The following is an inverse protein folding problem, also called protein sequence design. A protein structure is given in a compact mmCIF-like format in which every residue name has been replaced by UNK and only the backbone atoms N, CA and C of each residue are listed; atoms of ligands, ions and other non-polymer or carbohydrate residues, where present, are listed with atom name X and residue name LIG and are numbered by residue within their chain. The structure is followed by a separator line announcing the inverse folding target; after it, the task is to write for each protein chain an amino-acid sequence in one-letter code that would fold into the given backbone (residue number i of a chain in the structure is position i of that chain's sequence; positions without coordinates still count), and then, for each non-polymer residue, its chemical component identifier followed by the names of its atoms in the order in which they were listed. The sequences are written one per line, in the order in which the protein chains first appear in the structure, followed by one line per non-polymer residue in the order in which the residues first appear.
data_IF_756045673913
#
_entry.id   IF_756045673913
#
_cell.length_a   1.000
_cell.length_b   1.000
_cell.length_c   1.000
_cell.angle_alpha   90.00
_cell.angle_beta   90.00
_cell.angle_gamma   90.00
#
_symmetry.space_group_name_H-M   'P 1'
#
loop_
_entity.id
_entity.type
_entity.pdbx_description
1 polymer ?
#
# COMPACT_ATOMS: atom_id res chain seq x y z
N UNK A 1 -4.58 34.36 18.91
CA UNK A 1 -3.78 35.46 18.94
C UNK A 1 -3.75 35.43 21.04
N UNK A 2 -2.59 34.78 21.69
CA UNK A 2 -2.50 34.92 22.58
C UNK A 2 -2.44 36.24 23.24
N UNK A 3 -2.31 37.34 22.85
CA UNK A 3 -2.91 38.64 23.12
C UNK A 3 -4.57 39.12 23.40
N UNK A 4 -4.98 37.99 22.21
CA UNK A 4 -6.94 38.43 22.64
C UNK A 4 -7.33 36.91 22.18
N UNK A 5 -7.32 36.30 23.51
CA UNK A 5 -7.68 34.53 24.02
C UNK A 5 -9.40 34.94 23.29
N UNK A 6 -9.84 35.84 23.36
CA UNK A 6 -11.33 35.57 23.59
C UNK A 6 -11.64 36.25 21.98
N UNK A 7 -10.78 36.52 21.19
CA UNK A 7 -11.44 37.05 19.89
C UNK A 7 -11.72 35.64 19.33
N UNK A 8 -12.94 35.68 18.32
CA UNK A 8 -13.00 34.55 17.31
C UNK A 8 -12.37 34.14 17.05
N UNK A 9 -11.65 32.83 17.11
CA UNK A 9 -11.08 32.09 16.04
C UNK A 9 -11.70 32.23 14.44
N UNK A 10 -10.52 32.36 13.58
CA UNK A 10 -11.14 32.43 12.33
C UNK A 10 -10.12 31.62 11.28
N UNK A 11 -10.65 31.19 10.42
CA UNK A 11 -10.07 29.84 9.51
C UNK A 11 -9.22 30.67 8.44
N UNK A 12 -8.18 30.04 8.02
CA UNK A 12 -7.37 30.94 7.17
C UNK A 12 -6.76 30.15 6.02
N UNK A 13 -6.37 28.74 6.17
CA UNK A 13 -5.86 28.02 4.96
C UNK A 13 -5.98 26.40 5.86
N UNK A 14 -6.60 25.79 4.56
CA UNK A 14 -5.90 24.38 5.22
C UNK A 14 -4.49 24.06 4.92
N UNK A 15 -3.94 23.56 6.09
CA UNK A 15 -2.45 23.21 5.83
C UNK A 15 -1.72 21.93 6.61
N UNK A 16 -0.93 20.87 6.27
CA UNK A 16 -0.45 20.13 6.94
C UNK A 16 1.01 20.61 7.87
N UNK A 17 1.36 21.90 7.17
CA UNK A 17 2.29 22.73 8.07
C UNK A 17 2.14 24.12 7.88
N UNK A 18 2.10 25.06 8.96
CA UNK A 18 2.03 26.31 8.49
C UNK A 18 3.19 27.18 9.50
N UNK A 19 3.52 27.79 9.47
CA UNK A 19 4.46 29.08 9.42
C UNK A 19 4.08 30.47 9.35
N UNK A 20 3.79 31.52 10.44
CA UNK A 20 3.64 32.85 10.49
C UNK A 20 4.93 33.36 9.81
N UNK A 21 4.99 34.61 9.17
CA UNK A 21 6.16 35.36 9.55
C UNK A 21 6.31 36.14 10.30
N UNK A 22 7.21 36.87 10.59
CA UNK A 22 7.50 36.98 12.02
C UNK A 22 7.14 38.62 11.94
N UNK A 23 6.04 38.82 11.44
CA UNK A 23 4.78 40.62 11.31
C UNK A 23 3.60 40.02 11.59
N UNK A 24 3.73 38.98 12.22
CA UNK A 24 1.87 37.69 12.36
C UNK A 24 1.17 38.63 10.96
N UNK A 25 1.72 38.82 9.65
CA UNK A 25 0.76 39.66 8.61
C UNK A 25 0.57 38.23 7.37
N UNK A 26 1.36 37.42 7.35
CA UNK A 26 1.99 36.49 6.43
C UNK A 26 1.79 35.18 6.91
N UNK A 27 1.32 33.98 6.42
CA UNK A 27 1.17 32.49 6.28
C UNK A 27 2.03 32.04 5.37
N UNK A 28 2.95 31.11 5.88
CA UNK A 28 3.06 30.26 4.71
C UNK A 28 3.11 28.64 5.06
N UNK A 29 2.38 28.15 4.23
CA UNK A 29 1.89 26.20 4.42
C UNK A 29 2.29 25.52 4.00
N UNK A 30 2.61 24.53 3.77
CA UNK A 30 2.64 23.13 3.44
C UNK A 30 1.17 21.93 3.23
N UNK A 31 1.23 22.37 2.11
CA UNK A 31 0.07 21.10 1.79
C UNK A 31 0.51 19.40 1.03
N UNK A 32 0.34 18.72 1.46
CA UNK A 32 0.38 17.24 1.07
C UNK A 32 -0.65 16.80 0.22
N UNK A 33 0.41 16.76 -1.13
CA UNK A 33 -0.76 15.82 -1.74
C UNK A 33 -0.35 14.42 -1.48
N UNK A 34 -1.08 13.52 -2.94
CA UNK A 34 -0.87 12.01 -2.53
C UNK A 34 0.60 11.85 -3.08
N UNK A 35 0.74 12.70 -3.71
CA UNK A 35 2.62 12.09 -4.94
C UNK A 35 3.69 13.46 -4.88
N UNK A 36 3.12 13.97 -4.02
CA UNK A 36 3.91 15.83 -4.12
C UNK A 36 3.50 16.41 -2.69
N UNK A 37 4.76 17.15 -2.02
CA UNK A 37 3.92 18.42 -1.18
C UNK A 37 4.33 19.74 -1.86
N UNK A 38 3.43 20.38 -1.78
CA UNK A 38 3.33 21.93 -2.00
C UNK A 38 3.39 23.16 -1.05
N UNK A 39 4.33 23.82 -1.29
CA UNK A 39 5.28 25.06 -0.25
C UNK A 39 3.46 26.61 -1.17
N UNK A 40 3.23 26.87 -0.20
CA UNK A 40 2.45 28.25 -0.55
C UNK A 40 2.79 29.20 0.47
N UNK A 41 2.36 30.73 -0.23
CA UNK A 41 2.24 31.56 0.97
C UNK A 41 1.34 32.93 0.90
N UNK A 42 0.50 32.75 2.06
CA UNK A 42 -0.50 34.20 1.51
C UNK A 42 -0.53 35.06 2.49
N UNK A 43 -0.78 36.29 2.42
CA UNK A 43 -1.35 37.53 3.37
C UNK A 43 -2.46 36.88 4.24
N UNK A 44 -2.61 37.15 5.76
CA UNK A 44 -3.87 37.27 6.12
C UNK A 44 -5.94 38.07 5.34
N UNK A 45 -5.30 38.11 4.62
CA UNK A 45 -6.07 39.03 3.55
C UNK A 45 -7.17 38.45 2.47
N UNK A 46 -6.02 37.27 2.30
CA UNK A 46 -6.42 36.50 0.74
C UNK A 46 -5.40 36.77 -0.50
N UNK A 47 -4.74 37.79 0.10
CA UNK A 47 -3.36 37.82 -1.35
C UNK A 47 -2.52 36.81 -0.94
N UNK A 48 -2.44 36.26 -2.75
CA UNK A 48 -1.66 35.23 -2.71
C UNK A 48 -0.23 36.03 -2.77
N UNK A 49 1.13 35.06 -2.05
CA UNK A 49 2.21 35.55 -2.03
C UNK A 49 3.35 34.55 -3.20
N UNK A 50 2.74 33.69 -2.65
CA UNK A 50 3.97 32.56 -3.53
C UNK A 50 2.46 31.23 -3.76
N UNK A 51 2.81 31.36 -5.30
CA UNK A 51 1.53 29.98 -5.94
C UNK A 51 2.13 28.83 -5.41
N UNK A 52 1.16 28.16 -4.80
CA UNK A 52 1.46 26.69 -4.96
C UNK A 52 2.96 25.85 -5.84
N UNK A 53 4.34 25.68 -5.26
CA UNK A 53 5.18 25.02 -6.35
C UNK A 53 5.37 23.82 -5.02
N UNK A 54 5.72 22.23 -6.23
CA UNK A 54 5.90 21.69 -5.42
C UNK A 54 7.20 21.43 -4.70
N UNK A 55 7.44 20.55 -4.23
CA UNK A 55 8.76 20.16 -3.47
C UNK A 55 9.14 18.74 -3.81
N UNK A 56 10.89 18.80 -3.78
CA UNK A 56 11.15 17.80 -4.46
C UNK A 56 11.20 16.44 -3.28
N UNK A 57 10.52 16.66 -1.84
CA UNK A 57 10.92 15.67 -0.93
C UNK A 57 9.58 16.11 0.29
N UNK A 58 9.58 15.21 0.91
CA UNK A 58 8.56 15.59 2.18
C UNK A 58 9.13 16.63 3.34
N UNK A 59 8.06 17.31 3.61
CA UNK A 59 8.30 18.31 4.84
C UNK A 59 8.45 17.79 6.19
N UNK A 60 9.26 17.85 7.07
CA UNK A 60 9.56 17.59 8.35
C UNK A 60 9.41 18.66 9.37
N UNK A 61 8.93 19.96 9.13
CA UNK A 61 9.09 20.75 9.99
C UNK A 61 8.48 22.19 8.82
N UNK A 62 8.29 23.36 9.65
CA UNK A 62 8.38 24.54 8.43
C UNK A 62 8.68 25.52 9.14
N UNK A 63 9.51 26.92 9.17
CA UNK A 63 9.89 27.70 9.84
C UNK A 63 9.88 29.30 9.18
N UNK A 64 9.10 30.10 9.24
CA UNK A 64 9.19 31.45 8.85
C UNK A 64 9.75 32.08 10.09
N UNK A 65 11.49 32.58 9.18
CA UNK A 65 12.34 33.51 9.92
C UNK A 65 12.47 34.71 9.43
N UNK A 66 13.02 35.79 10.74
CA UNK A 66 13.73 36.86 9.87
C UNK A 66 15.23 37.14 9.99
N UNK A 67 15.98 36.18 8.89
CA UNK A 67 17.45 36.17 9.71
C UNK A 67 18.40 37.33 8.76
N UNK A 68 18.81 38.24 9.25
CA UNK A 68 20.21 38.82 8.17
C UNK A 68 21.27 37.71 8.28
N UNK A 69 21.15 36.79 7.44
CA UNK A 69 22.13 35.89 7.04
C UNK A 69 23.31 36.55 6.68
N UNK A 70 24.69 36.89 7.22
CA UNK A 70 25.49 36.78 5.51
C UNK A 70 25.36 36.20 4.89
N UNK A 71 26.23 36.68 3.94
CA UNK A 71 26.56 35.36 2.47
C UNK A 71 26.77 33.75 3.11
N UNK A 72 26.00 33.64 2.36
CA UNK A 72 25.56 32.03 2.90
C UNK A 72 27.64 31.20 3.29
N UNK A 73 26.98 30.26 4.01
CA UNK A 73 28.72 29.86 3.86
C UNK A 73 29.63 29.38 2.64
N UNK A 74 30.55 29.27 2.38
CA UNK A 74 30.93 29.00 0.83
C UNK A 74 30.52 27.44 0.21
N UNK A 75 30.09 26.43 1.01
CA UNK A 75 29.89 25.48 1.08
C UNK A 75 28.56 25.02 0.79
N UNK A 76 27.51 25.77 1.25
CA UNK A 76 26.61 26.43 0.82
C UNK A 76 26.18 26.84 -0.14
N UNK A 77 26.89 27.73 -0.86
CA UNK A 77 26.88 28.58 -2.16
C UNK A 77 27.57 27.38 -3.03
N UNK A 78 28.61 26.57 -3.21
CA UNK A 78 28.91 25.39 -3.95
C UNK A 78 28.18 24.69 -4.07
N UNK A 79 27.26 24.02 -2.60
CA UNK A 79 26.62 23.09 -3.15
C UNK A 79 25.26 23.03 -3.72
N UNK A 80 24.74 24.96 -3.87
CA UNK A 80 23.62 25.04 -4.44
C UNK A 80 23.66 25.26 -5.98
N UNK A 81 25.11 25.28 -6.48
CA UNK A 81 25.72 25.71 -7.75
C UNK A 81 25.60 23.94 -8.76
N UNK A 82 25.45 23.06 -7.90
CA UNK A 82 25.64 21.66 -8.31
C UNK A 82 23.87 21.26 -8.57
N UNK A 83 23.73 20.86 -9.70
CA UNK A 83 22.88 19.83 -9.89
C UNK A 83 22.61 18.31 -9.11
N UNK A 84 22.21 18.07 -8.73
CA UNK A 84 22.26 16.42 -8.06
C UNK A 84 21.94 15.42 -9.29
N UNK A 85 23.08 14.35 -9.44
CA UNK A 85 22.63 13.64 -10.64
C UNK A 85 21.26 12.83 -10.35
N UNK A 86 20.99 12.54 -11.36
CA UNK A 86 19.61 11.50 -11.51
C UNK A 86 19.74 10.36 -10.35
N UNK A 87 18.67 10.19 -9.82
CA UNK A 87 18.67 8.92 -8.73
C UNK A 87 18.74 7.38 -9.64
N UNK A 88 18.44 7.80 -10.50
CA UNK A 88 18.60 6.26 -11.43
C UNK A 88 18.18 6.83 -12.96
N UNK A 89 18.84 6.53 -14.06
CA UNK A 89 18.27 6.39 -15.21
C UNK A 89 18.11 5.25 -16.10
N UNK A 90 16.94 4.81 -17.17
CA UNK A 90 16.60 3.80 -17.68
C UNK A 90 17.47 3.47 -19.06
N UNK A 91 17.74 2.06 -18.45
CA UNK A 91 18.92 1.42 -19.44
C UNK A 91 18.29 0.77 -20.74
N UNK A 92 17.60 1.00 -21.15
CA UNK A 92 16.34 0.50 -22.31
C UNK A 92 17.62 -0.86 -23.54
N UNK A 93 16.77 -2.08 -23.71
CA UNK A 93 17.01 -2.97 -24.46
C UNK A 93 16.12 -2.48 -25.83
N UNK A 94 16.63 -2.21 -27.12
CA UNK A 94 15.91 -1.45 -27.96
C UNK A 94 14.36 -3.03 -28.48
N UNK A 95 13.54 -2.42 -28.94
CA UNK A 95 12.42 -3.22 -29.09
C UNK A 95 13.17 -4.33 -30.26
N UNK A 96 12.87 -5.55 -30.09
CA UNK A 96 13.13 -6.28 -31.54
C UNK A 96 12.68 -6.31 -32.79
N UNK A 97 13.08 -6.44 -33.82
CA UNK A 97 13.32 -5.78 -35.21
C UNK A 97 11.69 -6.61 -35.62
N UNK A 98 10.34 -5.63 -35.51
CA UNK A 98 9.50 -6.30 -36.63
C UNK A 98 8.11 -5.11 -36.14
N UNK A 99 7.02 -5.27 -36.70
CA UNK A 99 6.41 -4.45 -37.31
C UNK A 99 5.10 -3.92 -35.95
N UNK A 100 5.62 -3.98 -34.91
CA UNK A 100 4.96 -3.58 -33.45
C UNK A 100 5.54 -3.33 -32.69
N UNK A 101 7.11 -3.17 -32.93
CA UNK A 101 8.11 -1.84 -32.15
C UNK A 101 7.74 -1.96 -30.67
N UNK A 102 7.65 -3.23 -29.88
CA UNK A 102 7.09 -3.11 -28.78
C UNK A 102 8.26 -3.34 -27.58
N UNK A 103 7.83 -2.95 -25.94
CA UNK A 103 8.99 -2.62 -25.05
C UNK A 103 8.72 -4.16 -24.68
N UNK A 104 10.09 -4.91 -24.37
CA UNK A 104 9.74 -5.87 -23.17
C UNK A 104 9.89 -5.40 -21.87
N UNK A 105 9.29 -6.59 -21.39
CA UNK A 105 9.84 -6.87 -19.62
C UNK A 105 10.86 -7.57 -19.10
N UNK A 106 11.07 -7.14 -18.80
CA UNK A 106 12.90 -7.49 -17.84
C UNK A 106 12.39 -8.53 -16.55
N UNK A 107 13.39 -9.38 -16.38
CA UNK A 107 13.27 -10.63 -15.09
C UNK A 107 13.98 -9.49 -14.14
N UNK A 108 13.59 -9.31 -13.11
CA UNK A 108 14.04 -9.05 -11.74
C UNK A 108 14.72 -10.00 -10.83
N UNK A 109 16.13 -9.44 -10.66
CA UNK A 109 17.20 -11.04 -9.94
C UNK A 109 16.89 -10.73 -8.62
N UNK A 110 16.71 -11.69 -8.30
CA UNK A 110 16.91 -11.95 -7.06
C UNK A 110 15.28 -11.39 -6.35
N UNK A 111 14.33 -11.57 -6.69
CA UNK A 111 13.00 -10.73 -6.23
C UNK A 111 12.23 -12.36 -6.78
N UNK A 112 11.68 -12.59 -5.64
CA UNK A 112 10.64 -13.43 -5.02
C UNK A 112 9.37 -13.24 -5.54
N UNK A 113 8.61 -13.56 -6.42
CA UNK A 113 7.02 -12.97 -6.88
C UNK A 113 6.98 -14.12 -8.15
N UNK A 114 5.32 -14.41 -8.62
CA UNK A 114 5.01 -15.19 -9.26
C UNK A 114 5.50 -14.87 -10.31
N UNK A 115 5.46 -13.91 -10.97
CA UNK A 115 5.98 -13.30 -12.59
C UNK A 115 7.15 -11.65 -12.16
N UNK A 116 8.16 -12.38 -11.99
CA UNK A 116 9.70 -11.30 -11.48
C UNK A 116 9.65 -10.61 -12.37
N UNK A 117 9.18 -9.72 -13.20
CA UNK A 117 9.25 -8.89 -14.38
C UNK A 117 8.89 -7.37 -14.15
N UNK A 118 9.31 -6.75 -14.88
CA UNK A 118 8.86 -5.11 -15.19
C UNK A 118 9.14 -4.69 -16.47
N UNK A 119 8.75 -3.84 -16.93
CA UNK A 119 8.93 -3.08 -18.23
C UNK A 119 10.27 -2.30 -18.09
N UNK A 120 11.07 -2.59 -18.91
CA UNK A 120 12.26 -2.11 -19.32
C UNK A 120 12.68 -0.66 -19.57
N UNK A 121 11.82 0.01 -18.82
CA UNK A 121 11.74 1.26 -18.45
C UNK A 121 11.66 2.16 -17.31
N UNK A 122 11.48 0.97 -16.53
CA UNK A 122 11.32 1.33 -15.21
C UNK A 122 12.31 0.06 -13.98
N UNK A 123 13.02 -0.78 -14.52
CA UNK A 123 13.44 -1.59 -14.06
C UNK A 123 14.66 -1.45 -13.14
N UNK A 124 15.20 -0.40 -13.62
CA UNK A 124 16.83 0.41 -12.80
C UNK A 124 15.65 1.19 -11.93
N UNK A 125 14.61 1.58 -11.91
CA UNK A 125 14.25 2.74 -11.14
C UNK A 125 13.85 2.00 -9.88
N UNK A 126 13.24 0.53 -10.43
CA UNK A 126 12.89 -0.43 -9.33
C UNK A 126 14.13 -1.00 -8.65
N UNK A 127 15.62 -1.32 -9.07
CA UNK A 127 16.61 -1.60 -8.75
C UNK A 127 17.39 -0.71 -7.73
N UNK A 128 17.43 0.94 -8.09
CA UNK A 128 17.84 1.76 -7.21
C UNK A 128 16.90 2.44 -5.63
N UNK A 129 15.51 2.05 -6.34
CA UNK A 129 14.95 1.82 -5.21
C UNK A 129 14.99 0.88 -4.13
N UNK A 130 15.23 -0.30 -4.64
CA UNK A 130 15.54 -1.64 -3.87
C UNK A 130 17.05 -1.34 -3.09
N UNK A 131 17.69 -0.63 -3.58
CA UNK A 131 19.49 -0.37 -3.10
C UNK A 131 18.76 0.53 -1.82
N UNK A 132 18.24 1.90 -2.10
CA UNK A 132 17.94 2.29 -1.36
C UNK A 132 16.94 2.70 -0.22
N UNK A 133 16.25 1.30 -0.04
CA UNK A 133 15.64 0.93 0.75
C UNK A 133 16.24 0.19 2.06
N UNK A 134 16.96 -0.62 1.39
CA UNK A 134 18.51 -1.78 1.73
C UNK A 134 19.33 -0.84 2.76
N UNK A 135 19.48 0.10 2.43
CA UNK A 135 20.20 1.25 3.44
C UNK A 135 19.83 1.86 4.02
N UNK A 136 18.86 2.44 4.25
CA UNK A 136 17.41 3.07 5.09
C UNK A 136 16.56 2.17 6.03
N UNK A 137 16.98 0.92 5.64
CA UNK A 137 15.92 -0.25 6.64
C UNK A 137 17.37 -0.96 6.88
N UNK A 138 18.10 -1.13 6.62
CA UNK A 138 18.89 -2.50 6.56
C UNK A 138 18.85 -3.54 6.13
N UNK A 139 17.33 -4.42 5.88
CA UNK A 139 17.12 -5.39 4.96
C UNK A 139 16.22 -4.84 3.95
N UNK A 140 16.23 -6.12 3.09
CA UNK A 140 15.96 -5.80 1.84
C UNK A 140 14.13 -6.10 1.61
N UNK A 141 13.30 -5.27 1.89
CA UNK A 141 12.10 -5.38 2.00
C UNK A 141 11.38 -5.80 0.02
N UNK A 142 12.18 -5.56 -0.95
CA UNK A 142 11.71 -5.23 -1.78
C UNK A 142 12.21 -7.09 -2.97
N UNK A 143 12.92 -8.12 -1.87
CA UNK A 143 13.10 -9.41 -2.02
C UNK A 143 12.13 -10.39 -2.30
N UNK A 144 11.19 -9.78 -1.85
CA UNK A 144 9.13 -10.46 -2.13
C UNK A 144 8.49 -9.81 -2.34
N UNK A 145 8.29 -9.99 -3.39
CA UNK A 145 6.91 -9.13 -3.82
C UNK A 145 5.19 -9.80 -3.77
N UNK A 146 4.38 -9.24 -3.54
CA UNK A 146 3.18 -9.76 -3.48
C UNK A 146 2.62 -9.78 -5.36
N UNK A 147 3.01 -8.75 -5.87
CA UNK A 147 3.02 -8.62 -7.30
C UNK A 147 4.15 -7.76 -7.91
N UNK A 148 4.61 -8.21 -9.51
CA UNK A 148 5.09 -7.02 -10.03
C UNK A 148 4.75 -6.96 -11.60
N UNK A 149 4.62 -8.39 -12.30
CA UNK A 149 3.81 -8.43 -13.47
C UNK A 149 2.51 -9.19 -13.34
N UNK A 150 1.93 -8.78 -13.98
CA UNK A 150 0.40 -9.91 -14.16
C UNK A 150 0.09 -9.99 -15.22
N UNK A 151 -0.01 -11.33 -16.42
CA UNK A 151 -0.09 -11.07 -17.79
C UNK A 151 -1.64 -10.63 -17.66
N UNK A 152 -1.80 -10.31 -19.36
CA UNK A 152 -3.60 -9.90 -19.50
C UNK A 152 -4.64 -11.26 -19.26
N UNK A 153 -3.78 -12.11 -19.47
CA UNK A 153 -4.77 -13.43 -19.15
C UNK A 153 -4.60 -14.23 -17.94
N UNK A 154 -4.13 -13.66 -16.94
CA UNK A 154 -4.18 -13.58 -15.35
C UNK A 154 -5.64 -12.77 -14.41
N UNK A 155 -6.00 -13.81 -13.34
CA UNK A 155 -6.69 -12.81 -13.16
C UNK A 155 -6.39 -11.81 -12.01
N UNK A 156 -6.74 -10.51 -11.96
CA UNK A 156 -6.92 -9.99 -10.58
C UNK A 156 -8.10 -10.17 -10.01
N UNK A 157 -8.13 -9.48 -8.58
CA UNK A 157 -9.09 -9.08 -8.02
C UNK A 157 -10.35 -8.66 -8.24
N UNK A 158 -11.37 -8.31 -7.95
CA UNK A 158 -12.43 -7.86 -8.55
C UNK A 158 -12.25 -6.25 -8.61
N UNK A 159 -12.42 -5.49 -9.22
CA UNK A 159 -11.98 -4.16 -9.28
C UNK A 159 -11.05 -3.56 -10.07
N UNK A 160 -10.02 -4.75 -10.09
CA UNK A 160 -8.93 -4.29 -10.59
C UNK A 160 -8.79 -3.96 -12.01
N UNK A 161 -9.36 -4.35 -12.83
CA UNK A 161 -9.67 -4.40 -14.52
C UNK A 161 -8.63 -3.95 -14.99
N UNK A 162 -8.09 -2.26 -14.58
CA UNK A 162 -7.45 -1.64 -15.72
C UNK A 162 -6.00 -1.12 -14.55
N UNK A 163 -5.32 -2.10 -14.18
CA UNK A 163 -4.57 -2.17 -13.05
C UNK A 163 -2.82 -2.10 -13.67
N UNK A 164 -2.31 -1.49 -12.89
CA UNK A 164 -1.32 -0.87 -13.42
C UNK A 164 -0.26 -2.47 -13.55
N UNK A 165 -0.49 -3.36 -12.82
CA UNK A 165 0.38 -4.66 -12.49
C UNK A 165 0.58 -5.18 -13.95
N UNK A 166 -0.78 -4.98 -14.99
CA UNK A 166 -0.62 -5.52 -16.34
C UNK A 166 0.22 -5.05 -17.09
N UNK A 167 0.50 -3.74 -17.03
CA UNK A 167 1.77 -2.62 -17.77
C UNK A 167 3.14 -3.22 -17.70
N UNK A 168 3.39 -4.24 -16.45
CA UNK A 168 4.87 -3.61 -16.26
C UNK A 168 4.92 -2.62 -15.41
N UNK A 169 4.28 -1.88 -15.06
CA UNK A 169 4.79 -0.50 -14.49
C UNK A 169 4.50 -0.25 -13.03
N UNK A 170 4.08 -1.42 -12.45
CA UNK A 170 4.00 -1.26 -10.89
C UNK A 170 4.33 -2.59 -10.37
N UNK A 171 4.13 -2.66 -9.13
CA UNK A 171 4.86 -3.86 -8.32
C UNK A 171 3.85 -3.58 -6.63
N UNK A 172 3.75 -4.50 -5.82
CA UNK A 172 2.95 -4.31 -4.42
C UNK A 172 3.77 -5.23 -3.90
N UNK A 173 4.12 -4.54 -2.86
CA UNK A 173 4.59 -5.36 -1.16
C UNK A 173 4.15 -6.14 -1.09
N UNK A 174 4.56 -6.87 -0.32
CA UNK A 174 3.58 -8.39 0.77
C UNK A 174 3.39 -7.41 1.21
N UNK A 175 1.90 -8.19 1.65
CA UNK A 175 0.84 -7.55 2.84
C UNK A 175 1.86 -8.11 3.93
N UNK A 176 2.21 -9.77 4.10
CA UNK A 176 2.31 -9.97 5.04
C UNK A 176 4.07 -9.66 5.84
N UNK A 177 4.18 -8.18 5.49
CA UNK A 177 5.09 -7.35 6.26
C UNK A 177 4.62 -7.08 7.45
N UNK A 178 2.77 -6.36 7.00
CA UNK A 178 2.42 -5.68 7.77
C UNK A 178 2.09 -6.41 9.44
N UNK A 179 1.21 -8.16 8.72
CA UNK A 179 0.99 -8.89 9.74
C UNK A 179 2.28 -9.51 10.55
N UNK A 180 3.35 -9.62 10.06
CA UNK A 180 4.66 -9.58 10.80
C UNK A 180 5.24 -8.48 11.67
N UNK A 181 4.64 -7.45 11.58
CA UNK A 181 4.83 -6.05 12.48
C UNK A 181 6.41 -5.50 11.81
N UNK A 182 6.53 -5.15 10.25
CA UNK A 182 7.48 -5.20 9.43
C UNK A 182 7.24 -4.18 8.84
N UNK A 183 6.08 -3.79 8.83
CA UNK A 183 5.32 -2.72 8.06
C UNK A 183 4.07 -2.01 8.40
N UNK A 184 4.20 -0.83 8.65
CA UNK A 184 2.61 -0.18 9.12
C UNK A 184 1.81 0.85 8.23
N UNK A 185 1.00 0.65 7.90
CA UNK A 185 0.26 1.74 7.36
C UNK A 185 -0.66 2.98 7.44
N UNK A 186 -0.31 4.12 7.59
CA UNK A 186 -1.36 5.26 7.89
C UNK A 186 -1.61 5.69 6.61
N UNK A 187 -3.35 5.80 7.10
CA UNK A 187 -4.16 6.59 6.37
C UNK A 187 -3.89 8.11 6.03
N UNK A 188 -4.34 8.23 4.75
CA UNK A 188 -4.20 9.62 4.26
C UNK A 188 -5.21 10.23 3.19
N UNK A 189 -6.35 11.11 3.54
CA UNK A 189 -7.17 11.57 2.97
C UNK A 189 -7.03 13.02 2.18
N UNK A 190 -7.15 12.70 1.09
CA UNK A 190 -7.09 14.06 -0.12
C UNK A 190 -8.02 14.01 -0.77
N UNK A 191 -8.74 15.52 -0.45
CA UNK A 191 -10.06 15.40 -1.13
C UNK A 191 -10.77 14.06 -0.70
N UNK A 192 -11.53 13.34 -1.33
CA UNK A 192 -12.20 12.33 -0.97
C UNK A 192 -11.49 11.29 -1.34
N UNK A 193 -10.81 10.80 -1.26
CA UNK A 193 -9.81 9.61 -2.06
C UNK A 193 -9.10 9.90 -1.06
N UNK A 194 -8.88 7.93 0.16
CA UNK A 194 -7.68 7.31 0.78
C UNK A 194 -6.82 7.09 0.18
N UNK A 195 -5.46 7.82 0.76
CA UNK A 195 -4.24 7.11 0.08
C UNK A 195 -3.78 5.98 1.63
N UNK A 196 -2.81 5.45 1.21
CA UNK A 196 -1.93 5.31 2.36
C UNK A 196 -0.58 5.84 2.48
N UNK A 197 -0.18 6.19 3.51
CA UNK A 197 1.46 6.03 3.70
C UNK A 197 2.16 4.53 4.76
N UNK A 198 3.22 3.81 3.68
CA UNK A 198 3.87 3.21 4.27
C UNK A 198 4.77 3.34 4.62
N UNK A 199 5.01 2.73 5.78
CA UNK A 199 6.42 2.49 7.00
C UNK A 199 7.02 1.20 6.97
N UNK A 200 8.28 1.22 6.55
CA UNK A 200 8.93 0.13 6.67
C UNK A 200 10.12 0.23 8.35
N UNK A 201 9.81 -0.92 9.07
CA UNK A 201 10.29 -1.17 10.29
C UNK A 201 12.12 -1.04 9.71
N UNK A 202 12.91 0.13 11.06
CA UNK A 202 14.54 -0.10 10.56
C UNK A 202 14.60 -1.75 10.98
N UNK A 203 15.79 -2.14 10.84
CA UNK A 203 16.41 -3.56 11.31
C UNK A 203 17.35 -2.96 12.54
N UNK A 204 18.23 -1.94 12.87
CA UNK A 204 18.17 -1.50 13.86
C UNK A 204 17.41 -0.24 14.47
N UNK A 205 16.87 -0.58 15.99
CA UNK A 205 15.80 0.02 16.39
C UNK A 205 17.08 1.43 17.38
N UNK A 206 18.01 1.68 17.30
CA UNK A 206 19.15 2.25 17.93
C UNK A 206 18.62 3.50 17.45
N UNK A 207 18.22 3.91 16.85
CA UNK A 207 17.84 5.53 15.99
C UNK A 207 19.34 5.79 14.82
N UNK A 208 20.01 4.96 14.56
CA UNK A 208 21.04 5.30 13.45
C UNK A 208 20.18 5.37 11.93
N UNK A 209 19.23 4.58 11.51
CA UNK A 209 17.93 4.63 11.04
C UNK A 209 16.56 4.42 10.77
N UNK A 210 16.01 5.47 10.08
CA UNK A 210 14.49 5.95 10.32
C UNK A 210 14.71 6.91 11.58
N UNK A 211 12.85 7.31 11.78
CA UNK A 211 12.85 8.05 12.63
C UNK A 211 11.44 7.38 13.22
N UNK A 212 11.50 8.12 14.94
CA UNK A 212 9.90 7.55 15.64
C UNK A 212 8.41 8.03 14.87
N UNK A 213 7.83 6.77 14.59
CA UNK A 213 6.55 7.13 14.07
C UNK A 213 5.62 8.08 15.02
N UNK A 214 4.67 9.44 14.36
CA UNK A 214 4.29 9.93 15.01
C UNK A 214 2.65 9.77 14.75
N UNK A 215 2.36 9.34 13.28
CA UNK A 215 0.74 8.90 13.27
C UNK A 215 0.28 7.69 13.44
N UNK A 216 -0.68 7.68 14.21
CA UNK A 216 -1.55 6.76 14.18
C UNK A 216 -1.26 5.73 13.32
N UNK A 217 -1.13 3.78 12.71
CA UNK A 217 -1.51 3.76 11.98
C UNK A 217 -2.68 3.12 11.91
N UNK A 218 -3.08 2.73 11.02
CA UNK A 218 -4.38 2.12 10.22
C UNK A 218 -4.05 0.56 10.33
N UNK A 219 -4.98 -0.49 11.39
CA UNK A 219 -5.00 -1.69 11.43
C UNK A 219 -5.69 -2.14 10.36
N UNK A 220 -5.27 -2.41 9.10
CA UNK A 220 -6.38 -3.17 7.79
C UNK A 220 -7.18 -4.63 8.24
N UNK A 221 -5.98 -5.12 9.46
CA UNK A 221 -6.41 -6.41 9.47
C UNK A 221 -7.71 -6.63 11.10
N UNK A 222 -7.85 -5.13 11.32
CA UNK A 222 -8.83 -5.28 12.66
C UNK A 222 -10.10 -5.46 12.09
N UNK A 223 -10.17 -5.51 10.89
CA UNK A 223 -12.23 -6.06 10.37
C UNK A 223 -12.21 -7.32 10.47
N UNK A 224 -11.33 -7.98 10.99
CA UNK A 224 -11.34 -9.45 11.06
C UNK A 224 -11.59 -9.75 12.29
N UNK A 225 -11.83 -8.79 13.53
CA UNK A 225 -11.33 -8.94 14.52
C UNK A 225 -13.07 -9.15 15.39
N UNK A 226 -13.97 -9.58 14.69
CA UNK A 226 -15.26 -9.63 15.41
C UNK A 226 -15.62 -7.70 16.24
N UNK A 227 -15.36 -6.89 15.84
CA UNK A 227 -15.99 -5.64 16.01
C UNK A 227 -16.72 -5.32 14.91
N UNK A 228 -18.22 -5.09 15.19
CA UNK A 228 -18.54 -4.52 13.65
C UNK A 228 -18.05 -2.83 13.51
N UNK A 229 -17.38 -2.32 14.65
CA UNK A 229 -17.07 -0.58 13.78
C UNK A 229 -16.27 -0.60 13.37
N UNK A 230 -14.76 -1.47 13.74
CA UNK A 230 -13.48 -1.85 12.76
C UNK A 230 -14.09 -2.31 11.29
N UNK A 231 -14.91 -3.31 11.09
CA UNK A 231 -15.39 -3.84 9.96
C UNK A 231 -16.15 -2.84 9.37
N UNK A 232 -17.23 -2.00 9.45
CA UNK A 232 -17.61 -0.97 8.91
C UNK A 232 -16.79 -0.22 8.35
N UNK A 233 -15.59 0.41 9.08
CA UNK A 233 -14.67 1.03 8.97
C UNK A 233 -13.81 0.53 8.04
N UNK A 234 -13.33 -0.82 7.97
CA UNK A 234 -12.30 -1.09 7.19
C UNK A 234 -10.82 -1.22 8.07
N UNK A 235 -10.97 -1.55 8.94
CA UNK A 235 -10.11 -1.58 9.83
C UNK A 235 -10.42 -0.73 11.50
N UNK A 236 -8.91 -0.39 11.79
CA UNK A 236 -9.51 0.67 13.07
C UNK A 236 -7.64 1.02 13.55
N UNK A 237 -7.61 2.33 14.44
CA UNK A 237 -6.51 3.07 14.58
C UNK A 237 -5.69 1.91 15.67
N UNK A 238 -4.26 1.46 15.29
CA UNK A 238 -3.44 0.89 16.33
C UNK A 238 -2.82 1.97 17.33
N UNK A 239 -2.48 1.69 18.07
CA UNK A 239 -1.47 2.27 19.21
C UNK A 239 -0.24 2.84 18.24
N UNK A 240 0.37 3.64 18.37
CA UNK A 240 1.53 4.34 17.38
C UNK A 240 2.77 3.03 17.72
N UNK A 241 3.34 2.41 17.45
CA UNK A 241 4.35 1.33 17.05
C UNK A 241 5.72 2.27 17.86
N UNK A 242 6.37 2.23 19.03
CA UNK A 242 7.63 1.99 19.24
C UNK A 242 8.62 1.99 18.32
N UNK A 243 9.54 2.80 18.32
CA UNK A 243 11.05 2.52 17.48
C UNK A 243 10.83 3.32 16.63
N UNK A 244 12.10 2.88 15.34
CA UNK A 244 12.39 3.92 14.45
C UNK A 244 11.54 2.84 13.11
N UNK A 245 11.21 3.96 12.56
CA UNK A 245 10.29 3.93 11.20
C UNK A 245 10.93 4.39 9.56
N UNK A 246 10.99 3.84 8.49
CA UNK A 246 11.45 4.46 7.43
C UNK A 246 10.16 4.40 6.51
N UNK A 247 9.89 6.08 5.99
CA UNK A 247 9.26 6.37 4.98
C UNK A 247 9.58 5.89 4.19
N UNK A 248 8.63 4.81 3.45
CA UNK A 248 8.71 4.10 2.45
C UNK A 248 8.21 4.29 0.98
N UNK A 249 6.84 5.55 1.48
CA UNK A 249 6.26 6.19 0.33
C UNK A 249 7.10 7.30 0.17
N UNK A 250 7.77 7.79 0.73
CA UNK A 250 8.69 8.74 0.87
C UNK A 250 9.55 8.70 -0.44
N UNK A 251 10.68 7.33 0.18
CA UNK A 251 11.64 6.81 -0.67
C UNK A 251 11.07 6.59 -2.14
N UNK A 252 9.99 5.91 -2.46
CA UNK A 252 9.24 5.64 -3.49
C UNK A 252 8.81 6.92 -4.20
N UNK A 253 8.47 7.97 -4.02
CA UNK A 253 8.58 8.81 -4.81
C UNK A 253 9.56 9.38 -5.03
N UNK A 254 10.44 9.56 -4.29
CA UNK A 254 12.07 9.76 -4.78
C UNK A 254 12.48 9.10 -6.33
N UNK A 255 11.68 7.73 -6.31
CA UNK A 255 12.37 7.38 -7.83
C UNK A 255 11.61 7.10 -8.33
N UNK A 256 10.44 7.93 -8.69
CA UNK A 256 9.11 8.40 -9.52
C UNK A 256 8.28 7.56 -9.35
N UNK A 257 8.55 6.51 -7.99
CA UNK A 257 7.26 5.28 -7.71
C UNK A 257 5.71 6.34 -7.05
N UNK A 258 4.82 6.33 -7.36
CA UNK A 258 3.54 6.64 -6.73
C UNK A 258 2.78 6.16 -6.30
N UNK A 259 1.90 6.24 -5.53
CA UNK A 259 0.78 5.71 -4.95
C UNK A 259 -0.37 5.86 -5.80
N UNK A 260 -1.09 5.03 -5.75
CA UNK A 260 -2.59 5.12 -6.15
C UNK A 260 -3.69 5.23 -4.75
N UNK A 261 -4.85 6.01 -5.38
CA UNK A 261 -5.99 6.27 -4.02
C UNK A 261 -6.57 4.56 -4.16
N UNK A 262 -7.15 4.45 -2.92
CA UNK A 262 -8.36 3.25 -2.96
C UNK A 262 -9.67 3.04 -3.71
N UNK A 263 -9.72 2.20 -4.26
CA UNK A 263 -10.66 2.05 -4.92
C UNK A 263 -11.81 2.18 -3.33
N UNK A 264 -13.47 2.74 -4.48
CA UNK A 264 -14.52 3.25 -3.40
C UNK A 264 -15.38 2.29 -2.10
N UNK A 265 -14.96 0.93 -2.74
CA UNK A 265 -14.90 0.03 -1.51
C UNK A 265 -13.82 -0.85 -0.89
N UNK A 266 -12.57 0.10 -0.54
CA UNK A 266 -11.62 -0.57 -0.01
C UNK A 266 -12.06 -0.97 1.80
N UNK A 267 -13.40 -0.15 2.11
CA UNK A 267 -13.75 -0.60 3.77
C UNK A 267 -14.29 -2.04 3.84
N UNK A 268 -15.10 -2.30 2.79
CA UNK A 268 -15.80 -3.78 2.48
C UNK A 268 -14.64 -4.82 1.81
N UNK A 269 -13.69 -4.42 0.61
CA UNK A 269 -13.13 -5.44 0.10
C UNK A 269 -11.39 -4.81 0.18
N UNK A 270 -10.53 -5.84 1.31
CA UNK A 270 -9.33 -5.63 1.54
C UNK A 270 -8.22 -5.40 0.15
N UNK A 271 -8.41 -5.72 -0.60
CA UNK A 271 -7.59 -5.50 -2.25
C UNK A 271 -7.87 -3.99 -2.48
N UNK A 272 -9.07 -3.44 -2.52
CA UNK A 272 -9.51 -2.28 -2.83
C UNK A 272 -8.48 -0.96 -2.35
N UNK A 273 -7.81 -1.23 -1.10
CA UNK A 273 -7.17 -0.61 -0.30
C UNK A 273 -6.10 -0.28 -1.07
N UNK A 274 -5.41 -1.23 -2.09
CA UNK A 274 -4.04 -0.65 -2.96
C UNK A 274 -2.60 -0.62 -1.85
N UNK A 275 -2.80 -0.25 -1.01
CA UNK A 275 -1.65 -0.08 0.27
C UNK A 275 -0.41 -0.14 -0.36
N UNK A 276 -0.68 -1.45 -0.33
CA UNK A 276 1.22 -2.34 -1.26
C UNK A 276 1.61 -1.66 -2.36
N UNK A 277 0.94 -0.74 -3.37
CA UNK A 277 0.90 -0.64 -4.76
C UNK A 277 1.36 0.47 -5.23
N UNK A 278 2.41 0.58 -5.54
CA UNK A 278 3.06 1.97 -6.43
C UNK A 278 3.15 1.51 -8.11
N UNK A 279 3.58 2.61 -8.54
CA UNK A 279 3.37 2.42 -9.91
C UNK A 279 4.33 3.68 -10.50
N UNK A 280 5.11 3.15 -11.80
CA UNK A 280 5.65 4.47 -12.39
C UNK A 280 5.29 4.64 -13.58
N UNK A 281 4.18 5.81 -14.18
CA UNK A 281 3.62 5.87 -14.74
C UNK A 281 4.03 6.62 -16.27
N UNK A 282 5.54 7.19 -16.05
CA UNK A 282 6.35 7.89 -16.58
C UNK A 282 5.31 8.54 -17.61
N UNK A 283 3.94 9.55 -17.16
CA UNK A 283 3.56 9.96 -17.88
C UNK A 283 2.18 10.03 -18.80
N UNK A 284 2.08 8.15 -18.75
CA UNK A 284 1.23 7.60 -19.39
C UNK A 284 -0.09 7.51 -18.92
N UNK A 285 -1.23 7.47 -19.89
CA UNK A 285 -2.45 6.51 -19.16
C UNK A 285 -2.44 5.25 -19.53
N UNK A 286 -3.26 4.14 -18.37
CA UNK A 286 -3.25 3.44 -18.55
C UNK A 286 -3.07 2.33 -19.86
N UNK A 287 -4.14 2.59 -20.27
CA UNK A 287 -4.09 2.19 -22.44
C UNK A 287 -3.30 2.32 -22.96
N UNK A 288 -2.39 3.62 -22.91
CA UNK A 288 -1.18 3.63 -23.51
C UNK A 288 0.08 2.95 -23.07
N UNK A 289 0.16 3.05 -21.42
CA UNK A 289 0.68 2.12 -21.30
C UNK A 289 0.78 0.54 -21.52
N UNK A 290 -0.46 -0.13 -21.39
CA UNK A 290 -0.64 -1.55 -22.35
C UNK A 290 -0.39 -2.11 -23.48
N UNK A 291 -0.46 -0.55 -24.17
CA UNK A 291 0.04 -1.07 -25.66
C UNK A 291 1.80 -0.60 -25.69
N UNK A 292 2.34 -0.61 -24.75
CA UNK A 292 3.78 -0.70 -25.07
C UNK A 292 4.40 -2.16 -25.04
N UNK A 293 3.01 -2.92 -24.20
CA UNK A 293 3.53 -4.60 -24.56
C UNK A 293 2.92 -5.29 -24.77
N UNK A 294 1.43 -4.97 -25.30
CA UNK A 294 -0.06 -5.87 -25.85
C UNK A 294 -0.29 -5.22 -27.00
N UNK A 295 -0.48 -5.96 -27.89
CA UNK A 295 -1.49 -5.63 -29.12
C UNK A 295 -2.39 -5.21 -28.71
N UNK A 296 -3.04 -3.83 -29.65
CA UNK A 296 -4.14 -3.14 -29.61
C UNK A 296 -5.65 -4.41 -29.20
N UNK A 297 -5.64 -5.13 -30.04
CA UNK A 297 -6.21 -6.32 -30.11
C UNK A 297 -6.57 -6.98 -29.07
N UNK A 298 -5.71 -7.41 -27.98
CA UNK A 298 -6.12 -7.83 -26.60
C UNK A 298 -6.39 -7.01 -25.72
N UNK A 299 -6.94 -5.56 -26.20
CA UNK A 299 -7.85 -4.96 -24.97
C UNK A 299 -9.35 -4.62 -25.95
N UNK A 300 -9.30 -5.35 -26.80
CA UNK A 300 -11.10 -5.41 -27.53
C UNK A 300 -11.43 -6.73 -27.16
N UNK A 301 -12.32 -6.97 -25.98
CA UNK A 301 -12.92 -7.91 -25.09
C UNK A 301 -13.66 -8.12 -26.37
N UNK A 302 -13.63 -9.60 -26.70
CA UNK A 302 -15.09 -9.98 -27.72
C UNK A 302 -16.37 -10.27 -27.43
N UNK A 303 -17.17 -9.27 -27.54
CA UNK A 303 -18.89 -9.47 -27.25
C UNK A 303 -18.80 -10.69 -27.24
N UNK A 304 -19.20 -11.25 -26.00
CA UNK A 304 -20.04 -12.68 -26.21
C UNK A 304 -21.02 -12.65 -26.96
N UNK A 305 -20.08 -13.85 -27.75
CA UNK A 305 -21.33 -14.23 -28.91
C UNK A 305 -22.71 -15.27 -27.60
N UNK A 306 -23.46 -14.40 -27.27
CA UNK A 306 -24.61 -15.03 -26.41
C UNK A 306 -24.91 -16.63 -27.73
N UNK A 307 -25.09 -17.48 -27.50
CA UNK A 307 -25.65 -18.70 -27.96
C UNK A 307 -26.88 -18.55 -28.10
N UNK A 308 -27.66 -18.64 -29.31
CA UNK A 308 -29.15 -18.69 -29.75
C UNK A 308 -29.66 -19.53 -28.23
N UNK A 309 -30.79 -18.49 -27.58
CA UNK A 309 -31.38 -19.43 -26.66
C UNK A 309 -32.20 -20.30 -27.19
N UNK A 310 -32.19 -21.64 -26.76
CA UNK A 310 -32.52 -22.52 -27.16
C UNK A 310 -34.19 -22.55 -26.97
N UNK A 311 -34.64 -22.43 -27.74
CA UNK A 311 -36.25 -22.32 -27.81
C UNK A 311 -36.91 -23.51 -26.81
N UNK A 312 -37.73 -22.81 -26.01
CA UNK A 312 -38.43 -24.25 -25.38
C UNK A 312 -38.97 -24.84 -25.49
N UNK A 313 -38.46 -26.48 -25.62
CA UNK A 313 -38.98 -27.48 -26.32
C UNK A 313 -40.07 -27.39 -25.56
N UNK A 314 -41.53 -28.23 -26.56
CA UNK A 314 -42.59 -28.45 -25.78
C UNK A 314 -42.43 -29.62 -24.88
N UNK A 315 -42.55 -29.27 -23.41
CA UNK A 315 -43.52 -30.14 -22.29
C UNK A 315 -44.21 -31.29 -22.85
N UNK A 316 -43.16 -32.64 -22.70
CA UNK A 316 -44.30 -34.03 -23.14
C UNK A 316 -45.37 -33.81 -22.24
N UNK A 317 -46.42 -34.08 -22.85
CA UNK A 317 -47.55 -34.34 -21.72
C UNK A 317 -47.59 -35.57 -20.81
N UNK A 318 -47.40 -35.77 -19.77
CA UNK A 318 -47.38 -36.99 -18.85
C UNK A 318 -48.80 -37.81 -19.45
N UNK A 319 -48.20 -39.19 -20.14
CA UNK A 319 -49.16 -40.39 -20.09
C UNK A 319 -49.41 -41.14 -18.93
N UNK A 320 -50.68 -41.23 -18.75
CA UNK A 320 -50.87 -41.87 -17.20
C UNK A 320 -50.50 -43.50 -17.58
N UNK A 321 -49.00 -43.22 -16.50
CA UNK A 321 -48.74 -44.72 -16.60
C UNK A 321 -48.78 -45.54 -15.20
N UNK A 322 -49.36 -46.68 -14.82
CA UNK A 322 -50.01 -47.37 -14.02
C UNK A 322 -49.13 -47.79 -13.05
N UNK A 323 -49.56 -47.55 -12.23
CA UNK A 323 -48.42 -47.54 -10.81
C UNK A 323 -48.07 -48.71 -10.37
N UNK A 324 -46.69 -48.80 -9.07
CA UNK A 324 -46.36 -50.27 -9.44
C UNK A 324 -46.95 -50.37 -7.56
N UNK A 325 -47.25 -51.27 -7.60
CA UNK A 325 -47.76 -52.07 -6.30
C UNK A 325 -47.05 -52.06 -5.22
N UNK A 326 -47.45 -52.02 -4.16
CA UNK A 326 -46.92 -51.74 -2.84
C UNK A 326 -45.69 -52.52 -2.42
N UNK A 327 -44.68 -52.33 -2.33
CA UNK A 327 -43.56 -53.14 -1.54
C UNK A 327 -43.18 -52.77 -0.21
N UNK A 328 -43.11 -54.07 0.85
CA UNK A 328 -43.90 -54.14 2.18
C UNK A 328 -41.89 -53.44 3.00
N UNK A 329 -42.18 -52.50 3.38
CA UNK A 329 -41.46 -51.82 4.41
C UNK A 329 -40.57 -52.32 5.27
N UNK A 330 -39.50 -52.80 5.26
CA UNK A 330 -38.71 -53.49 6.88
C UNK A 330 -38.41 -52.39 7.85
N UNK A 331 -38.87 -53.13 9.19
CA UNK A 331 -38.54 -52.35 10.43
C UNK A 331 -37.43 -51.80 10.54
N UNK A 332 -36.78 -50.60 10.96
CA UNK A 332 -35.87 -50.07 11.75
C UNK A 332 -35.24 -51.15 12.91
N UNK A 333 -34.36 -51.77 12.92
CA UNK A 333 -33.50 -52.36 14.30
C UNK A 333 -32.76 -50.99 14.69
N UNK A 334 -32.51 -50.40 15.64
CA UNK A 334 -31.69 -49.21 16.52
C UNK A 334 -30.40 -50.28 16.72
N UNK A 335 -29.32 -49.96 15.87
CA UNK A 335 -27.80 -50.48 16.57
C UNK A 335 -27.45 -49.38 17.79
N UNK A 336 -27.31 -49.50 18.90
CA UNK A 336 -26.53 -49.47 20.21
C UNK A 336 -25.27 -49.40 19.62
N UNK A 337 -25.07 -47.92 19.77
CA UNK A 337 -23.35 -47.39 19.68
C UNK A 337 -22.76 -47.79 20.69
N UNK A 338 -21.56 -48.74 21.48
CA UNK A 338 -20.86 -48.58 22.97
C UNK A 338 -20.26 -47.64 22.97
N UNK A 339 -20.23 -46.26 24.19
CA UNK A 339 -19.52 -45.57 24.17
C UNK A 339 -17.99 -45.61 24.50
N UNK A 340 -17.25 -44.67 24.47
CA UNK A 340 -15.70 -44.88 24.25
C UNK A 340 -15.34 -45.04 25.94
N UNK A 341 -14.37 -45.89 26.51
CA UNK A 341 -14.10 -46.28 27.63
C UNK A 341 -12.97 -44.95 28.31
N UNK A 342 -13.36 -44.82 29.34
CA UNK A 342 -12.25 -43.69 29.84
C UNK A 342 -11.08 -44.09 30.39
N UNK A 343 -9.92 -44.11 30.31
CA UNK A 343 -8.26 -44.87 30.26
C UNK A 343 -8.03 -44.00 31.69
N UNK A 344 -7.40 -44.27 32.47
CA UNK A 344 -6.98 -43.80 33.87
C UNK A 344 -5.86 -43.28 33.31
N UNK A 345 -6.09 -41.80 34.36
CA UNK A 345 -4.92 -40.72 34.30
C UNK A 345 -4.07 -41.12 35.37
N UNK A 346 -2.52 -41.41 34.97
CA UNK A 346 -1.62 -41.98 36.29
C UNK A 346 -1.06 -40.66 37.09
N UNK A 347 -1.33 -41.09 38.40
CA UNK A 347 -0.97 -40.42 39.66
C UNK A 347 0.62 -39.82 39.85
N UNK A 348 0.73 -38.61 39.68
CA UNK A 348 2.16 -38.45 40.98
C UNK A 348 2.50 -39.02 41.71
N UNK A 349 3.63 -39.50 42.50
CA UNK A 349 4.25 -39.80 43.11
C UNK A 349 4.34 -38.53 44.10
N UNK A 350 4.68 -38.55 45.10
CA UNK A 350 4.84 -37.50 46.22
C UNK A 350 5.97 -38.23 46.73
N UNK A 351 7.33 -37.36 46.83
CA UNK A 351 8.78 -37.86 47.00
C UNK A 351 9.32 -36.84 48.39
N UNK A 352 9.26 -37.38 49.48
CA UNK A 352 9.54 -37.04 50.58
C UNK A 352 10.51 -35.83 50.87
N UNK A 353 10.69 -34.90 51.80
CA UNK A 353 11.46 -34.03 52.22
C UNK A 353 12.47 -34.50 53.59
N UNK A 354 13.83 -34.43 53.38
CA UNK A 354 14.89 -34.63 54.43
C UNK A 354 14.96 -32.95 54.67
N UNK A 355 15.15 -33.18 56.36
CA UNK A 355 14.43 -32.00 56.70
C UNK A 355 16.22 -31.73 58.04
N UNK A 356 16.92 -31.12 58.07
CA UNK A 356 17.89 -30.23 59.35
C UNK A 356 19.19 -30.38 59.17
N UNK A 357 20.06 -29.28 58.89
CA UNK A 357 20.82 -28.36 59.79
C UNK A 357 21.20 -29.17 60.87
N UNK A 358 22.53 -28.25 61.12
CA UNK A 358 23.71 -27.41 60.65
C UNK A 358 25.23 -27.58 60.66
N UNK A 359 26.48 -27.12 60.18
CA UNK A 359 27.28 -26.49 61.43
C UNK A 359 27.90 -25.39 60.44
N UNK A 360 28.99 -24.78 61.26
CA UNK A 360 28.74 -23.84 62.26
C UNK A 360 28.32 -22.47 62.08
#
# INVERSE_FOLDING_TARGET
DASQPERPARWVADSDWAAWDPSDEKLAVVLRGPNADYLSASSLDGGLLLPPRSLPGPVRGLLWLRLDLPDPPESYRAASALTPPALWSPEVTPPAEGPAQRWTVVSLPDVQVPYPQLHDQVDEAFAALRQRVIQETGWDALASLQNAFVPVTGPLDPGLGEDWLYTGRAFSLNSLLANAGWMVSVREEVGQQTFWRIYLRAENQDGSRGAPLRDAPWDLSARYNLDPQAYDQGGAYAPVPKGYWVDFTALARAYGWERFASLPNWRTYYGGTRFTEFVLTGGLDWYTAMLEIYPPEVMVTPTLRLPPTATPSRTPVPTLTRGPSPTRTPTRTPTITPSPTSTPSPTPTLTPIPSNTPLP
#
